data_IF_764261246561
#
_entry.id   IF_764261246561
#
_cell.length_a   1.000
_cell.length_b   1.000
_cell.length_c   1.000
_cell.angle_alpha   90.00
_cell.angle_beta   90.00
_cell.angle_gamma   90.00
#
_symmetry.space_group_name_H-M   'P 1'
#
loop_
_entity.id
_entity.type
_entity.pdbx_description
1 polymer ?
#
# COMPACT_ATOMS: atom_id res chain seq x y z
N UNK A 1 -5.02 -21.53 10.23
CA UNK A 1 -4.93 -20.64 10.23
C UNK A 1 -4.57 -19.70 11.65
N UNK A 2 -3.50 -18.86 11.28
CA UNK A 2 -3.22 -18.29 12.68
C UNK A 2 -4.33 -17.20 13.57
N UNK A 3 -4.52 -17.25 14.55
CA UNK A 3 -6.05 -17.29 15.75
C UNK A 3 -5.88 -16.02 14.87
N UNK A 4 -5.08 -14.66 15.42
CA UNK A 4 -5.41 -13.46 15.01
C UNK A 4 -5.59 -13.39 13.38
N UNK A 5 -5.65 -13.87 12.43
CA UNK A 5 -6.12 -13.59 11.19
C UNK A 5 -7.60 -13.74 11.18
N UNK A 6 -7.76 -15.11 11.74
CA UNK A 6 -9.28 -15.36 11.70
C UNK A 6 -10.28 -14.79 12.64
N UNK A 7 -9.53 -13.77 13.54
CA UNK A 7 -10.22 -12.97 13.69
C UNK A 7 -10.51 -11.48 13.35
N UNK A 8 -9.40 -11.18 12.68
CA UNK A 8 -9.52 -10.34 11.94
C UNK A 8 -10.23 -10.50 10.93
N UNK A 9 -10.31 -11.36 9.65
CA UNK A 9 -11.22 -11.89 9.02
C UNK A 9 -12.23 -11.91 9.60
N UNK A 10 -13.03 -12.15 10.22
CA UNK A 10 -14.91 -11.77 10.66
C UNK A 10 -15.17 -10.56 11.20
N UNK A 11 -13.61 -9.79 12.11
CA UNK A 11 -13.64 -8.27 11.63
C UNK A 11 -14.13 -6.99 10.52
N UNK A 12 -13.66 -8.05 9.63
CA UNK A 12 -13.64 -7.15 8.42
C UNK A 12 -15.14 -7.52 8.02
N UNK A 13 -15.66 -8.62 8.12
CA UNK A 13 -16.90 -9.53 7.42
C UNK A 13 -17.97 -8.42 8.32
N UNK A 14 -17.91 -8.13 9.41
CA UNK A 14 -18.65 -7.33 10.37
C UNK A 14 -18.56 -5.88 10.12
N UNK A 15 -17.85 -5.45 9.36
CA UNK A 15 -17.98 -4.16 9.00
C UNK A 15 -18.09 -4.40 7.49
N UNK A 16 -18.80 -5.62 6.75
CA UNK A 16 -19.18 -5.66 5.29
C UNK A 16 -17.78 -5.43 4.63
N UNK A 17 -16.49 -5.57 4.77
CA UNK A 17 -15.32 -5.96 3.72
C UNK A 17 -14.96 -7.17 3.36
N UNK A 18 -14.76 -7.29 1.96
CA UNK A 18 -14.56 -8.87 1.81
C UNK A 18 -12.98 -9.47 2.25
N UNK A 19 -12.77 -9.82 3.41
CA UNK A 19 -11.48 -10.74 3.51
C UNK A 19 -11.70 -11.99 2.99
N UNK A 20 -9.99 -12.05 2.48
CA UNK A 20 -9.48 -13.07 1.51
C UNK A 20 -8.19 -13.59 2.88
N UNK A 21 -8.31 -15.26 3.04
CA UNK A 21 -6.96 -15.30 3.38
C UNK A 21 -6.13 -15.82 1.82
N UNK A 22 -4.30 -15.75 1.91
CA UNK A 22 -4.13 -16.27 1.56
C UNK A 22 -3.11 -17.19 2.48
N UNK A 23 -2.37 -18.15 2.33
CA UNK A 23 -1.19 -18.69 2.83
C UNK A 23 0.44 -18.34 2.36
N UNK A 24 0.07 -18.02 0.93
CA UNK A 24 1.35 -17.45 0.47
C UNK A 24 1.59 -16.73 -0.52
N UNK A 25 2.23 -15.71 -1.06
CA UNK A 25 1.98 -14.66 -2.25
C UNK A 25 1.78 -15.50 -3.72
N UNK A 26 1.68 -16.79 -3.80
CA UNK A 26 1.14 -17.55 -5.05
C UNK A 26 -0.27 -17.41 -5.14
N UNK A 27 -0.50 -17.90 -3.92
CA UNK A 27 -2.54 -17.97 -3.28
C UNK A 27 -3.23 -16.75 -3.64
N UNK A 28 -2.17 -15.60 -2.85
CA UNK A 28 -2.56 -14.21 -3.03
C UNK A 28 -3.20 -13.98 -4.62
N UNK A 29 -1.88 -14.47 -5.73
CA UNK A 29 -2.47 -14.26 -6.92
C UNK A 29 -3.27 -14.50 -7.25
N UNK A 30 -3.43 -16.10 -7.47
CA UNK A 30 -4.55 -16.60 -7.64
C UNK A 30 -5.87 -16.05 -7.21
N UNK A 31 -5.86 -15.42 -5.97
CA UNK A 31 -7.55 -15.23 -5.92
C UNK A 31 -7.40 -13.77 -6.31
N UNK A 32 -6.53 -12.34 -6.66
CA UNK A 32 -6.59 -11.62 -6.86
C UNK A 32 -6.82 -11.70 -8.26
N UNK A 33 -6.23 -12.69 -9.37
CA UNK A 33 -6.29 -12.79 -10.64
C UNK A 33 -7.76 -13.56 -10.48
N UNK A 34 -8.56 -13.73 -9.83
CA UNK A 34 -10.24 -14.16 -9.90
C UNK A 34 -10.95 -13.46 -9.84
N UNK A 35 -10.57 -12.43 -8.88
CA UNK A 35 -11.47 -11.09 -8.55
C UNK A 35 -11.62 -9.73 -9.79
N UNK A 36 -10.46 -9.86 -10.80
CA UNK A 36 -10.40 -8.52 -11.46
C UNK A 36 -10.89 -9.56 -12.99
N UNK A 37 -11.92 -9.05 -13.10
CA UNK A 37 -12.61 -9.56 -14.75
C UNK A 37 -11.27 -9.36 -15.82
N UNK A 38 -11.42 -10.04 -16.85
CA UNK A 38 -10.27 -10.07 -18.13
C UNK A 38 -10.20 -8.67 -19.29
N UNK A 39 -11.44 -8.06 -18.99
CA UNK A 39 -11.92 -6.96 -20.20
C UNK A 39 -11.41 -5.25 -18.59
N UNK A 40 -11.46 -5.86 -17.48
CA UNK A 40 -11.22 -4.50 -16.98
C UNK A 40 -9.71 -4.30 -17.10
N UNK A 41 -9.78 -2.48 -16.78
CA UNK A 41 -8.96 -1.58 -16.59
C UNK A 41 -8.42 -1.97 -15.09
N UNK A 42 -7.25 -1.78 -14.85
CA UNK A 42 -6.56 -1.89 -13.42
C UNK A 42 -6.14 -0.46 -13.44
N UNK A 43 -6.64 0.20 -11.99
CA UNK A 43 -5.53 1.31 -11.73
C UNK A 43 -4.65 0.84 -10.85
N UNK A 44 -3.72 1.25 -11.01
CA UNK A 44 -2.47 0.70 -9.32
C UNK A 44 -2.21 2.34 -8.39
N UNK A 45 -2.22 1.95 -7.30
CA UNK A 45 -2.09 2.99 -6.17
C UNK A 45 -0.70 2.79 -5.56
N UNK A 46 -0.02 2.48 -6.13
CA UNK A 46 1.31 2.17 -5.05
C UNK A 46 1.61 1.41 -3.95
N UNK A 47 2.42 0.49 -4.08
CA UNK A 47 2.15 -0.64 -2.90
C UNK A 47 3.72 -1.87 -2.90
N UNK A 48 4.43 -1.47 -2.48
CA UNK A 48 5.75 -2.29 -2.10
C UNK A 48 4.93 -4.07 -1.97
N UNK A 49 3.84 -4.26 -0.96
CA UNK A 49 3.16 -5.52 -0.38
C UNK A 49 3.04 -6.02 -2.09
N UNK A 50 2.11 -5.22 -3.09
CA UNK A 50 1.54 -5.56 -4.39
C UNK A 50 3.26 -5.80 -5.30
N UNK A 51 4.36 -5.30 -5.16
CA UNK A 51 5.05 -5.52 -6.10
C UNK A 51 6.30 -6.80 -5.55
N UNK A 52 5.73 -6.97 -4.10
CA UNK A 52 6.62 -8.45 -3.93
C UNK A 52 5.74 -9.41 -4.14
N UNK A 53 4.71 -9.66 -4.59
CA UNK A 53 3.73 -10.28 -5.11
C UNK A 53 4.20 -10.60 -6.22
N UNK A 54 4.20 -9.65 -6.92
CA UNK A 54 4.72 -10.24 -8.36
C UNK A 54 3.50 -9.85 -9.50
N UNK A 55 2.59 -9.32 -8.92
CA UNK A 55 1.19 -9.50 -9.52
C UNK A 55 0.89 -8.64 -10.61
N UNK A 56 1.83 -7.61 -10.56
CA UNK A 56 1.50 -6.45 -12.09
C UNK A 56 2.43 -7.09 -13.30
N UNK A 57 3.33 -8.14 -13.02
CA UNK A 57 3.93 -8.61 -14.17
C UNK A 57 2.55 -10.00 -14.65
N UNK A 58 1.98 -10.90 -13.63
CA UNK A 58 0.75 -11.17 -14.25
C UNK A 58 0.13 -11.27 -14.46
N UNK A 59 -0.38 -9.85 -14.35
CA UNK A 59 -1.56 -8.99 -15.09
C UNK A 59 -1.43 -8.52 -16.82
N UNK A 60 0.14 -8.13 -16.91
CA UNK A 60 0.42 -8.03 -18.04
C UNK A 60 0.64 -9.26 -18.74
N UNK A 61 1.31 -10.10 -18.46
CA UNK A 61 1.26 -11.47 -19.01
C UNK A 61 -0.12 -12.01 -19.90
N UNK A 62 -1.09 -11.74 -18.65
CA UNK A 62 -2.60 -11.79 -18.84
C UNK A 62 -3.25 -11.06 -19.65
N UNK A 63 -2.28 -9.89 -20.42
CA UNK A 63 -3.15 -8.83 -21.32
C UNK A 63 -3.82 -8.13 -20.75
N UNK A 64 -3.96 -7.35 -19.33
CA UNK A 64 -4.96 -6.51 -18.63
C UNK A 64 -4.44 -5.36 -19.19
N UNK A 65 -5.44 -4.48 -19.27
CA UNK A 65 -5.07 -2.54 -19.13
C UNK A 65 -4.55 -2.70 -17.80
N UNK A 66 -3.73 -2.01 -17.96
CA UNK A 66 -3.02 -1.34 -16.61
C UNK A 66 -2.80 0.19 -16.57
N UNK A 67 -3.17 0.72 -15.69
CA UNK A 67 -3.08 2.07 -15.26
C UNK A 67 -1.90 2.56 -14.15
N UNK A 68 -1.01 2.65 -14.39
CA UNK A 68 0.28 2.89 -13.47
C UNK A 68 1.06 3.83 -13.48
N UNK A 69 0.67 4.77 -12.56
CA UNK A 69 1.53 6.41 -12.58
C UNK A 69 3.00 5.87 -12.02
N UNK A 70 3.41 4.90 -11.45
CA UNK A 70 4.65 4.39 -10.49
C UNK A 70 5.04 3.66 -11.49
N UNK A 71 5.19 3.63 -13.11
CA UNK A 71 6.08 2.75 -13.69
C UNK A 71 7.36 4.07 -13.63
N UNK A 72 8.68 3.10 -13.81
CA UNK A 72 9.80 4.29 -14.25
C UNK A 72 10.03 5.50 -15.04
N UNK A 73 11.00 6.65 -15.01
CA UNK A 73 11.03 7.07 -16.46
C UNK A 73 11.86 6.21 -17.36
N UNK A 74 10.83 6.46 -18.46
CA UNK A 74 11.52 5.94 -20.13
C UNK A 74 13.02 6.63 -20.11
N UNK A 75 14.03 6.12 -20.67
CA UNK A 75 15.36 7.12 -20.96
C UNK A 75 14.81 7.80 -21.97
N UNK A 76 14.00 7.81 -23.22
CA UNK A 76 13.78 8.76 -24.24
C UNK A 76 12.79 9.57 -23.92
N UNK A 77 12.16 9.59 -22.39
CA UNK A 77 11.23 10.63 -22.19
C UNK A 77 12.36 11.53 -21.63
N UNK A 78 11.88 12.82 -21.53
CA UNK A 78 12.28 14.15 -20.45
C UNK A 78 11.84 14.27 -19.15
N UNK A 79 12.09 15.02 -18.19
CA UNK A 79 11.73 15.09 -17.11
C UNK A 79 10.41 15.77 -16.67
N UNK A 80 9.66 16.62 -17.75
CA UNK A 80 8.44 17.08 -17.60
C UNK A 80 7.81 16.11 -18.33
N UNK A 81 8.26 16.03 -19.51
CA UNK A 81 6.78 14.99 -20.23
C UNK A 81 7.07 13.66 -18.84
N UNK A 82 7.61 13.05 -18.70
CA UNK A 82 7.16 12.11 -17.46
C UNK A 82 6.49 12.76 -16.44
N UNK A 83 6.46 13.64 -15.83
CA UNK A 83 6.24 14.64 -15.00
C UNK A 83 4.55 14.61 -15.27
N UNK A 84 4.23 14.95 -17.12
CA UNK A 84 2.93 15.34 -17.28
C UNK A 84 2.28 13.75 -17.84
N UNK A 85 2.98 12.47 -18.09
CA UNK A 85 2.53 11.62 -18.20
C UNK A 85 1.88 10.65 -16.86
N UNK A 86 2.79 10.78 -15.65
CA UNK A 86 2.66 10.37 -14.32
C UNK A 86 1.41 11.23 -13.80
N UNK A 87 0.75 12.46 -13.82
CA UNK A 87 0.26 13.24 -13.78
C UNK A 87 -0.97 12.91 -14.46
N UNK A 88 -0.98 12.85 -15.98
CA UNK A 88 -2.33 12.03 -16.97
C UNK A 88 -3.21 10.51 -16.04
N UNK A 89 -1.66 10.02 -15.85
CA UNK A 89 -2.24 8.38 -15.78
C UNK A 89 -2.68 8.57 -14.14
N UNK A 90 -2.33 9.21 -13.28
CA UNK A 90 -2.81 9.55 -11.98
C UNK A 90 -4.24 9.42 -12.25
N UNK A 91 -4.82 10.37 -13.22
CA UNK A 91 -6.40 11.49 -13.38
C UNK A 91 -7.16 9.92 -14.14
N UNK A 92 -6.35 9.54 -14.92
CA UNK A 92 -6.75 8.34 -15.31
C UNK A 92 -7.27 6.74 -14.54
N UNK A 93 -6.66 6.84 -13.64
CA UNK A 93 -6.38 5.98 -12.50
C UNK A 93 -8.05 6.21 -11.93
N UNK A 94 -8.53 7.14 -11.52
CA UNK A 94 -10.00 7.49 -11.15
C UNK A 94 -11.12 6.76 -11.70
N UNK A 95 -10.74 6.21 -12.76
CA UNK A 95 -11.57 5.97 -13.83
C UNK A 95 -11.64 4.81 -14.00
N UNK A 96 -10.29 3.75 -13.72
CA UNK A 96 -10.64 2.36 -13.49
C UNK A 96 -11.86 1.72 -13.00
N UNK A 97 -11.42 0.14 -13.46
CA UNK A 97 -12.52 -0.36 -12.81
C UNK A 97 -12.31 -1.63 -11.73
N UNK A 98 -11.05 -1.88 -11.65
CA UNK A 98 -10.43 -2.08 -10.24
C UNK A 98 -8.96 -1.29 -9.79
N UNK A 99 -9.06 -1.09 -8.38
CA UNK A 99 -7.87 -0.15 -7.93
C UNK A 99 -7.27 -0.78 -7.23
N UNK A 100 -5.89 -1.18 -7.51
CA UNK A 100 -5.48 -2.26 -6.49
C UNK A 100 -4.07 -1.22 -5.53
N UNK A 101 -3.56 -1.70 -4.36
CA UNK A 101 -3.29 -1.35 -3.46
C UNK A 101 -2.78 -1.86 -2.77
N UNK A 102 -2.44 -1.26 -1.26
CA UNK A 102 -2.15 -2.10 -0.02
C UNK A 102 -2.37 -0.93 1.02
N UNK A 103 -2.14 -1.56 2.42
CA UNK A 103 -2.40 -0.45 3.29
C UNK A 103 -1.49 -0.35 4.28
N UNK A 104 -1.62 0.58 5.03
CA UNK A 104 -0.63 1.07 6.28
C UNK A 104 -0.66 -0.14 7.52
N UNK A 105 -2.06 0.11 7.87
CA UNK A 105 -1.68 -0.80 9.26
C UNK A 105 -3.88 -1.15 9.18
N UNK A 106 -3.63 -2.38 9.43
CA UNK A 106 -5.18 -3.30 9.37
C UNK A 106 -5.36 -3.95 11.14
N UNK A 107 -6.56 -3.00 11.70
CA UNK A 107 -6.44 -3.47 13.12
C UNK A 107 -7.47 -4.59 12.86
N UNK A 108 -7.13 -5.31 14.36
CA UNK A 108 -7.37 -6.65 14.28
C UNK A 108 -9.13 -6.23 14.38
N UNK A 109 -9.76 -5.45 14.90
CA UNK A 109 -10.97 -5.20 14.84
C UNK A 109 -11.82 -4.78 13.32
N UNK A 110 -10.83 -4.69 12.25
CA UNK A 110 -11.45 -5.03 10.99
C UNK A 110 -10.83 -3.16 10.14
N UNK A 111 -10.11 -2.17 11.08
CA UNK A 111 -10.28 -1.07 9.97
C UNK A 111 -9.19 -0.82 9.83
N UNK A 112 -9.23 0.09 8.66
CA UNK A 112 -7.88 0.32 7.58
C UNK A 112 -7.02 1.66 8.20
N UNK A 113 -5.88 1.47 8.13
CA UNK A 113 -5.60 2.91 8.42
C UNK A 113 -4.44 3.01 7.64
N UNK A 114 -4.14 4.19 6.69
CA UNK A 114 -3.96 4.96 5.60
C UNK A 114 -3.25 6.17 6.00
N UNK A 115 -1.47 6.74 5.79
CA UNK A 115 -0.83 7.94 5.07
C UNK A 115 -0.85 8.29 3.79
N UNK A 116 -1.02 9.25 3.09
CA UNK A 116 -0.44 9.91 2.11
C UNK A 116 -0.14 10.81 2.04
N UNK A 117 0.56 11.52 1.12
CA UNK A 117 1.28 12.77 0.66
C UNK A 117 0.28 13.41 0.11
N UNK A 118 -0.17 13.36 -1.63
CA UNK A 118 -1.11 13.50 -2.16
C UNK A 118 -2.21 13.15 -1.81
N UNK A 119 -2.72 11.97 -1.88
CA UNK A 119 -4.22 11.36 -1.31
C UNK A 119 -4.90 10.68 -2.77
N UNK A 120 -4.04 10.63 -3.64
CA UNK A 120 -4.72 10.19 -4.99
C UNK A 120 -4.62 8.54 -4.53
N UNK A 121 -3.97 8.00 -3.58
CA UNK A 121 -3.56 6.39 -3.22
C UNK A 121 -4.81 6.20 -2.51
N UNK A 122 -5.00 7.05 -1.07
CA UNK A 122 -6.08 6.31 -0.03
C UNK A 122 -7.66 6.91 -0.44
N UNK A 123 -7.53 7.97 -1.82
CA UNK A 123 -8.91 8.27 -2.16
C UNK A 123 -9.17 7.11 -3.05
N UNK A 124 -8.76 6.50 -3.87
CA UNK A 124 -8.72 5.41 -4.60
C UNK A 124 -8.99 3.99 -3.62
N UNK A 125 -8.87 3.64 -2.56
CA UNK A 125 -9.68 3.09 -1.67
C UNK A 125 -11.17 3.02 -1.22
N UNK A 126 -11.50 3.97 -1.57
CA UNK A 126 -13.32 4.47 -0.96
C UNK A 126 -13.87 4.64 -1.74
N UNK A 127 -13.00 5.46 -3.20
CA UNK A 127 -13.70 6.46 -3.93
C UNK A 127 -13.73 6.26 -5.46
N UNK A 128 -14.58 6.34 -6.53
CA UNK A 128 -14.44 6.45 -7.97
C UNK A 128 -14.23 5.04 -8.36
N UNK A 129 -14.18 3.70 -8.00
CA UNK A 129 -14.06 2.29 -8.54
C UNK A 129 -15.25 1.72 -7.76
N UNK A 130 -15.63 0.81 -8.80
CA UNK A 130 -16.36 -0.10 -8.55
C UNK A 130 -15.59 -1.23 -7.31
N UNK A 131 -14.50 -1.53 -7.52
CA UNK A 131 -13.79 -2.66 -6.94
C UNK A 131 -12.54 -1.88 -6.51
N UNK A 132 -12.15 -2.27 -5.21
CA UNK A 132 -10.77 -1.84 -4.20
C UNK A 132 -9.91 -3.08 -4.07
N UNK A 133 -9.09 -3.41 -4.48
CA UNK A 133 -8.54 -4.42 -3.75
C UNK A 133 -7.22 -4.11 -3.07
N UNK A 134 -7.55 -4.45 -1.53
CA UNK A 134 -6.03 -4.18 -1.05
C UNK A 134 -5.32 -5.41 -0.55
N UNK A 135 -3.88 -5.46 -0.92
CA UNK A 135 -2.80 -6.32 0.02
C UNK A 135 -2.22 -5.78 1.27
N UNK A 136 -2.67 -7.02 2.02
CA UNK A 136 -1.89 -6.45 3.54
C UNK A 136 -1.43 -8.18 3.75
N UNK A 137 0.10 -7.78 4.06
CA UNK A 137 1.10 -9.07 4.99
C UNK A 137 0.58 -9.16 6.21
N UNK A 138 0.56 -10.28 7.15
CA UNK A 138 0.33 -10.68 8.59
C UNK A 138 0.74 -9.25 9.23
N UNK A 139 2.21 -9.23 8.85
CA UNK A 139 3.04 -7.81 9.51
C UNK A 139 2.40 -6.92 9.44
N UNK A 140 0.88 -6.11 8.91
CA UNK A 140 0.34 -5.07 8.95
C UNK A 140 -0.86 -5.13 10.11
N UNK A 141 -1.02 -6.39 10.64
CA UNK A 141 -2.09 -6.26 11.92
C UNK A 141 -1.18 -5.22 12.68
N UNK A 142 -2.35 -4.95 13.67
CA UNK A 142 -2.53 -4.24 15.06
C UNK A 142 -3.50 -4.10 15.98
N UNK A 143 -3.14 -3.99 17.07
CA UNK A 143 -4.15 -4.19 18.02
C UNK A 143 -5.35 -3.36 17.63
N UNK A 144 -5.24 -2.38 17.69
CA UNK A 144 -6.13 -0.82 17.40
C UNK A 144 -5.41 0.30 16.51
N UNK A 145 -6.63 1.61 16.80
CA UNK A 145 -6.49 2.62 16.20
C UNK A 145 -4.73 3.19 16.62
N UNK A 146 -4.64 3.36 18.10
CA UNK A 146 -3.40 3.88 18.45
C UNK A 146 -2.35 3.52 18.04
N UNK A 147 -2.50 1.99 18.46
CA UNK A 147 -1.31 1.13 17.58
C UNK A 147 -1.12 1.36 16.21
N UNK A 148 -2.01 1.93 15.37
CA UNK A 148 -1.69 2.10 14.45
C UNK A 148 -1.31 2.89 13.99
N UNK A 149 -1.90 4.24 14.05
CA UNK A 149 -1.14 5.29 14.15
C UNK A 149 0.08 5.82 15.09
N UNK A 150 0.26 5.23 16.20
CA UNK A 150 1.90 5.05 16.70
C UNK A 150 3.02 4.33 15.59
N UNK A 151 2.21 3.27 15.01
CA UNK A 151 3.39 2.57 14.03
C UNK A 151 3.61 3.73 12.86
N UNK A 152 2.41 3.87 12.17
CA UNK A 152 2.82 4.53 11.25
C UNK A 152 3.39 5.85 11.30
N UNK A 153 3.65 6.55 12.43
CA UNK A 153 4.33 7.97 12.76
C UNK A 153 5.75 7.68 12.85
N UNK A 154 5.93 6.41 13.50
CA UNK A 154 7.74 5.96 14.27
C UNK A 154 7.91 5.22 13.72
N UNK A 155 7.02 4.50 12.91
CA UNK A 155 7.84 3.21 12.23
C UNK A 155 8.12 3.35 10.68
N UNK A 156 6.76 3.04 9.77
CA UNK A 156 6.64 3.05 8.72
C UNK A 156 7.10 4.76 8.20
N UNK A 157 6.45 5.84 8.63
CA UNK A 157 6.98 7.07 7.92
C UNK A 157 8.48 7.65 7.60
N UNK A 158 9.12 7.54 9.19
CA UNK A 158 10.59 7.66 9.12
C UNK A 158 11.28 6.82 8.23
N UNK A 159 11.22 5.34 8.22
CA UNK A 159 12.00 4.23 7.58
C UNK A 159 11.63 4.86 6.38
N UNK A 160 10.16 5.22 5.65
CA UNK A 160 9.94 5.17 4.26
C UNK A 160 11.23 6.18 3.95
N UNK A 161 10.99 7.28 4.43
CA UNK A 161 11.64 8.53 3.82
C UNK A 161 13.49 8.46 4.22
N UNK A 162 13.68 8.02 5.31
CA UNK A 162 15.18 7.65 5.30
C UNK A 162 15.58 6.56 4.65
N UNK A 163 14.74 5.15 4.07
CA UNK A 163 15.08 4.31 2.78
C UNK A 163 15.58 5.07 1.87
N UNK A 164 14.30 5.68 1.73
CA UNK A 164 14.31 7.00 0.12
C UNK A 164 14.91 7.91 -0.39
N UNK A 165 15.47 8.59 0.78
CA UNK A 165 17.00 9.13 0.56
C UNK A 165 18.21 8.68 0.51
N UNK A 166 18.51 7.40 1.09
CA UNK A 166 19.68 6.75 1.08
C UNK A 166 19.80 5.65 -0.60
N UNK A 167 18.49 5.75 -0.83
CA UNK A 167 18.65 5.34 -2.45
C UNK A 167 18.80 6.17 -3.75
N UNK A 168 18.76 7.47 -3.01
CA UNK A 168 19.00 8.87 -4.16
C UNK A 168 17.40 8.84 -4.65
N UNK A 169 16.33 8.68 -4.12
CA UNK A 169 14.75 9.62 -4.15
C UNK A 169 15.04 11.11 -4.26
N UNK A 170 14.19 11.53 -4.21
CA UNK A 170 13.39 12.86 -4.06
C UNK A 170 14.12 13.41 -2.24
N UNK A 171 15.12 14.12 -2.09
CA UNK A 171 15.64 14.86 -1.14
C UNK A 171 14.42 15.23 -0.01
N UNK A 172 13.83 14.91 0.77
CA UNK A 172 12.98 15.48 1.50
C UNK A 172 13.55 16.13 3.04
N UNK A 173 13.67 18.13 3.05
CA UNK A 173 14.09 18.14 4.43
C UNK A 173 12.59 17.99 5.13
N UNK A 174 12.56 16.76 5.75
CA UNK A 174 11.85 16.37 7.20
C UNK A 174 12.62 16.30 8.09
N UNK A 175 12.46 16.70 9.04
CA UNK A 175 13.37 15.93 10.69
C UNK A 175 13.67 14.71 10.55
N UNK A 176 12.23 13.81 10.44
CA UNK A 176 12.67 11.84 10.61
C UNK A 176 13.58 11.20 9.21
N UNK A 177 14.03 11.85 8.35
CA UNK A 177 14.90 11.56 7.30
C UNK A 177 16.41 11.62 8.46
N UNK A 178 16.36 12.66 9.37
CA UNK A 178 17.46 12.66 10.04
C UNK A 178 17.87 11.87 11.14
N UNK A 179 16.77 11.93 11.93
CA UNK A 179 16.72 11.80 12.80
C UNK A 179 16.21 10.03 13.28
N UNK A 180 15.42 9.57 12.18
CA UNK A 180 14.70 8.69 12.01
C UNK A 180 13.01 8.35 13.13
N UNK A 181 12.89 9.61 14.03
CA UNK A 181 11.87 9.93 14.74
C UNK A 181 11.03 11.15 13.88
N UNK A 182 9.38 10.73 14.65
CA UNK A 182 8.88 11.78 14.13
C UNK A 182 8.57 12.47 15.08
N UNK A 183 8.35 14.26 14.55
CA UNK A 183 8.84 15.18 15.54
C UNK A 183 7.57 16.17 15.15
N UNK A 184 5.84 15.53 14.55
CA UNK A 184 5.08 15.81 13.54
C UNK A 184 5.10 17.34 13.65
N UNK A 185 6.29 17.20 12.14
CA UNK A 185 6.74 18.46 11.94
C UNK A 185 5.68 18.83 10.53
N UNK A 186 6.10 20.08 10.37
CA UNK A 186 5.14 21.00 9.73
C UNK A 186 5.74 21.65 8.28
N UNK A 187 6.90 21.02 7.68
CA UNK A 187 7.52 21.51 6.81
C UNK A 187 6.79 21.21 5.58
N UNK A 188 7.43 22.04 4.63
CA UNK A 188 6.93 21.68 3.03
C UNK A 188 6.69 20.59 2.24
N UNK A 189 7.83 20.04 2.70
CA UNK A 189 8.35 18.21 1.88
C UNK A 189 7.83 16.97 3.04
N UNK A 190 6.76 17.30 3.66
CA UNK A 190 6.22 16.52 4.77
C UNK A 190 5.25 15.49 3.74
N UNK A 191 5.20 14.31 4.36
CA UNK A 191 4.49 13.23 3.19
C UNK A 191 3.81 12.40 4.05
N UNK A 192 3.26 12.77 5.23
CA UNK A 192 2.13 12.66 6.08
C UNK A 192 0.73 13.05 5.86
N UNK A 193 0.46 13.77 4.72
CA UNK A 193 -0.50 15.06 5.20
C UNK A 193 -1.66 14.99 5.31
N UNK A 194 -2.09 13.56 4.70
CA UNK A 194 -3.49 13.18 4.84
C UNK A 194 -3.34 11.64 5.79
N UNK A 195 -4.28 11.49 7.01
CA UNK A 195 -4.33 10.22 7.42
C UNK A 195 -6.21 9.63 6.91
N UNK A 196 -6.42 8.65 6.75
CA UNK A 196 -7.76 8.35 6.83
C UNK A 196 -7.55 6.92 6.98
N UNK A 197 -8.84 6.67 7.96
CA UNK A 197 -9.28 5.81 8.78
C UNK A 197 -10.26 4.72 8.05
N UNK A 198 -10.58 3.85 7.46
CA UNK A 198 -11.85 3.34 6.76
C UNK A 198 -12.29 2.48 7.44
N UNK A 199 -13.81 2.80 8.24
CA UNK A 199 -14.14 2.16 9.58
C UNK A 199 -15.53 0.92 8.74
N UNK A 200 -15.69 0.88 7.53
CA UNK A 200 -16.43 0.20 6.67
C UNK A 200 -16.32 0.19 5.26
N UNK A 201 -17.22 -0.79 4.73
CA UNK A 201 -17.07 -0.57 3.43
C UNK A 201 -18.37 0.53 2.69
N UNK A 202 -17.37 0.91 2.13
CA UNK A 202 -17.81 1.81 1.22
C UNK A 202 -19.02 1.90 0.32
N UNK A 203 -20.12 2.82 0.33
CA UNK A 203 -21.66 2.36 -0.37
C UNK A 203 -21.29 1.82 -1.42
N UNK A 204 -20.52 2.75 -2.62
CA UNK A 204 -20.36 2.77 -3.84
C UNK A 204 -18.57 1.98 -4.25
N UNK A 205 -18.45 0.82 -3.43
CA UNK A 205 -17.44 0.20 -3.75
C UNK A 205 -16.71 -0.76 -3.07
N UNK A 206 -16.70 -1.74 -3.74
CA UNK A 206 -16.75 -3.27 -3.39
C UNK A 206 -14.99 -2.89 -2.62
N UNK A 207 -14.90 -3.24 -1.64
CA UNK A 207 -13.51 -3.32 -0.79
C UNK A 207 -13.24 -4.68 -1.00
N UNK A 208 -11.99 -5.46 -0.73
CA UNK A 208 -11.76 -6.51 -1.08
C UNK A 208 -10.50 -6.11 -0.44
N UNK A 209 -9.92 -7.09 0.39
CA UNK A 209 -8.84 -7.28 1.17
C UNK A 209 -7.88 -8.81 1.12
N UNK A 210 -6.31 -8.42 1.13
CA UNK A 210 -6.31 -9.99 0.51
C UNK A 210 -5.43 -9.98 1.82
N UNK A 211 -5.36 -10.56 2.85
CA UNK A 211 -4.64 -11.18 3.71
C UNK A 211 -3.67 -12.12 3.30
N UNK A 212 -1.94 -12.06 3.34
CA UNK A 212 -1.31 -12.59 2.89
C UNK A 212 -0.84 -13.11 4.37
N UNK A 213 0.08 -14.39 4.65
CA UNK A 213 0.47 -14.64 6.10
C UNK A 213 1.62 -14.76 5.63
N UNK A 214 2.39 -14.16 5.09
CA UNK A 214 3.72 -13.53 5.01
C UNK A 214 3.85 -11.83 5.38
N UNK A 215 5.51 -11.36 5.30
CA UNK A 215 5.58 -10.41 6.05
C UNK A 215 5.68 -9.36 4.61
N UNK A 216 4.87 -8.25 3.88
CA UNK A 216 4.75 -7.66 3.10
C UNK A 216 4.51 -6.01 3.44
N UNK A 217 5.63 -5.23 2.68
CA UNK A 217 5.61 -4.18 3.12
C UNK A 217 6.31 -3.48 3.70
N UNK A 218 6.32 -2.30 4.29
CA UNK A 218 6.94 -2.37 5.85
C UNK A 218 6.22 -2.13 6.85
N UNK A 219 7.27 -2.19 7.99
CA UNK A 219 6.51 -2.19 9.45
C UNK A 219 6.64 -3.57 9.97
N UNK A 220 6.78 -3.43 11.65
CA UNK A 220 6.85 -4.17 12.31
C UNK A 220 6.20 -3.98 14.05
N UNK A 221 6.46 -4.90 14.64
CA UNK A 221 6.58 -4.88 16.30
C UNK A 221 8.06 -4.32 16.38
N UNK A 222 8.58 -3.56 17.20
CA UNK A 222 9.69 -3.34 18.01
C UNK A 222 10.35 -4.38 18.82
N UNK A 223 9.02 -5.06 19.71
CA UNK A 223 9.82 -6.30 20.10
C UNK A 223 9.64 -7.81 19.73
N UNK A 224 9.64 -8.06 18.47
CA UNK A 224 10.13 -8.69 17.34
C UNK A 224 11.41 -9.47 17.69
N UNK A 225 11.68 -10.56 16.67
CA UNK A 225 12.90 -10.73 16.06
C UNK A 225 13.60 -9.86 15.59
N UNK A 226 14.83 -9.15 15.89
CA UNK A 226 15.57 -8.11 15.28
C UNK A 226 15.75 -9.34 13.76
N UNK A 227 16.23 -10.02 13.09
CA UNK A 227 16.26 -10.75 12.15
C UNK A 227 14.76 -10.73 10.74
N UNK A 228 14.20 -11.11 11.87
CA UNK A 228 12.48 -10.53 10.90
C UNK A 228 12.28 -9.05 10.19
N UNK A 229 12.84 -8.42 11.48
CA UNK A 229 13.01 -6.90 11.62
C UNK A 229 13.95 -6.27 10.55
N UNK A 230 15.55 -7.04 10.02
CA UNK A 230 16.35 -6.44 8.67
C UNK A 230 15.55 -7.45 7.85
N UNK A 231 15.21 -8.61 7.93
CA UNK A 231 15.05 -8.74 6.35
C UNK A 231 13.32 -8.02 5.88
N UNK A 232 12.71 -7.53 6.97
CA UNK A 232 11.20 -6.89 6.48
C UNK A 232 12.18 -4.99 5.72
N UNK A 233 12.91 -5.12 6.28
CA UNK A 233 13.87 -3.65 5.74
C UNK A 233 14.31 -4.06 4.55
N UNK A 234 15.07 -5.22 4.43
CA UNK A 234 15.88 -5.15 3.52
C UNK A 234 14.78 -5.75 2.25
N UNK A 235 13.96 -6.53 2.26
CA UNK A 235 12.87 -6.33 1.43
C UNK A 235 12.22 -5.56 0.82
N UNK A 236 11.92 -4.86 1.89
CA UNK A 236 11.39 -3.08 1.57
C UNK A 236 12.17 -2.33 0.41
N UNK A 237 13.46 -2.38 0.59
CA UNK A 237 14.49 -1.32 0.19
C UNK A 237 14.52 -1.76 -1.26
N UNK A 238 14.26 -3.30 -1.55
CA UNK A 238 14.73 -3.65 -3.37
C UNK A 238 13.41 -3.11 -3.62
N UNK A 239 12.66 -2.70 -3.26
CA UNK A 239 11.14 -2.68 -4.17
C UNK A 239 10.44 -1.47 -4.01
N UNK A 240 10.67 -0.37 -3.19
CA UNK A 240 10.18 0.88 -2.80
C UNK A 240 10.62 1.44 -4.14
N UNK A 241 9.06 2.42 -4.87
CA UNK A 241 9.22 3.08 -5.90
C UNK A 241 9.88 4.34 -5.78
N UNK A 242 11.01 4.69 -6.52
CA UNK A 242 11.91 5.98 -6.12
C UNK A 242 11.03 6.71 -7.47
N UNK A 243 10.39 7.40 -7.33
CA UNK A 243 9.78 8.41 -8.60
C UNK A 243 10.95 9.57 -7.88
N UNK A 244 11.03 10.00 -9.50
CA UNK A 244 12.64 11.23 -9.18
C UNK A 244 11.42 12.78 -9.34
#
# INVERSE_FOLDING_TARGET
MDSQIEIVLSALQARHIHGFYADDCPEANRKILSLIPSDATVGIGDSTSMRQLGILNLLRERGTRILNPFDPKREDMDAEEYRQARERLRKETTLCDVFLTGTNALTQDGRLVNVDAVGNRVAGMFWGHPLSIVIAGRNKIVNDLDEAFHRIRNIIAPTHFQIRAALGGRKRETPCVVTGECSDCRTKDRGCNIFTVIESKPSQTDLNIILVNQDLGLGWDPSWPQERIAEIRANYKKLVSLPV
#
